data_IF_679114541752
#
_entry.id   IF_679114541752
#
_cell.length_a   1.000
_cell.length_b   1.000
_cell.length_c   1.000
_cell.angle_alpha   90.00
_cell.angle_beta   90.00
_cell.angle_gamma   90.00
#
_symmetry.space_group_name_H-M   'P 1'
#
loop_
_entity.id
_entity.type
_entity.pdbx_description
1 polymer ?
#
# COMPACT_ATOMS: atom_id res chain seq x y z
N UNK A 1 -5.64 3.79 46.57
CA UNK A 1 -6.64 2.29 46.72
C UNK A 1 -5.91 1.16 46.48
N UNK A 2 -5.48 0.23 47.26
CA UNK A 2 -5.23 -0.92 46.94
C UNK A 2 -5.75 -1.24 46.00
N UNK A 3 -5.83 -1.95 44.73
CA UNK A 3 -5.94 -2.69 43.78
C UNK A 3 -6.19 -4.22 44.27
N UNK A 4 -7.72 -4.99 44.56
CA UNK A 4 -7.15 -5.79 45.17
C UNK A 4 -7.69 -6.64 44.16
N UNK A 5 -6.96 -7.91 43.44
CA UNK A 5 -7.29 -8.82 42.45
C UNK A 5 -7.08 -10.08 42.77
N UNK A 6 -8.25 -10.32 42.89
CA UNK A 6 -8.80 -11.87 43.10
C UNK A 6 -7.97 -12.92 42.51
N UNK A 7 -7.43 -14.09 42.48
CA UNK A 7 -7.33 -14.96 42.36
C UNK A 7 -7.89 -15.55 40.98
N UNK A 8 -9.29 -15.56 40.73
CA UNK A 8 -10.14 -15.51 39.86
C UNK A 8 -9.88 -14.53 39.21
N UNK A 9 -9.71 -13.39 39.40
CA UNK A 9 -9.67 -12.51 38.09
C UNK A 9 -7.54 -12.61 37.32
N UNK A 10 -6.97 -12.99 37.87
CA UNK A 10 -5.95 -13.14 37.30
C UNK A 10 -5.86 -14.58 36.20
N UNK A 11 -6.93 -15.42 36.63
CA UNK A 11 -7.09 -16.25 35.61
C UNK A 11 -8.00 -16.09 34.60
N UNK A 12 -8.75 -15.29 34.69
CA UNK A 12 -9.59 -14.60 33.64
C UNK A 12 -8.91 -13.99 32.90
N UNK A 13 -7.72 -13.12 33.56
CA UNK A 13 -6.84 -12.67 32.48
C UNK A 13 -5.90 -13.11 31.67
N UNK A 14 -5.50 -14.27 32.12
CA UNK A 14 -4.22 -15.26 31.68
C UNK A 14 -5.40 -15.74 30.50
N UNK A 15 -6.79 -16.01 30.72
CA UNK A 15 -7.33 -16.79 29.50
C UNK A 15 -7.41 -15.75 28.47
N UNK A 16 -7.77 -14.31 29.11
CA UNK A 16 -8.63 -13.62 27.94
C UNK A 16 -6.58 -13.11 26.97
N UNK A 17 -5.98 -13.24 27.81
CA UNK A 17 -4.27 -12.85 27.18
C UNK A 17 -3.71 -13.65 26.61
N UNK A 18 -4.42 -15.30 26.54
CA UNK A 18 -4.11 -16.40 25.55
C UNK A 18 -4.59 -16.48 24.71
N UNK A 19 -5.91 -15.38 24.47
CA UNK A 19 -6.90 -15.98 23.57
C UNK A 19 -6.49 -14.57 22.84
N UNK A 20 -6.20 -13.08 23.11
CA UNK A 20 -5.75 -12.28 22.69
C UNK A 20 -4.12 -12.67 21.73
N UNK A 21 -3.69 -13.75 22.25
CA UNK A 21 -2.39 -13.81 21.70
C UNK A 21 -2.48 -14.97 20.58
N UNK A 22 -3.43 -15.88 20.38
CA UNK A 22 -4.08 -16.57 19.75
C UNK A 22 -4.62 -16.23 18.60
N UNK A 23 -5.35 -14.72 18.68
CA UNK A 23 -6.19 -14.32 17.79
C UNK A 23 -5.29 -12.67 17.25
N UNK A 24 -4.20 -12.59 17.48
CA UNK A 24 -3.33 -11.56 17.61
C UNK A 24 -2.75 -11.72 16.05
N UNK A 25 -2.68 -12.55 15.73
CA UNK A 25 -1.96 -13.04 13.78
C UNK A 25 -3.19 -12.43 13.02
N UNK A 26 -4.64 -12.83 13.49
CA UNK A 26 -5.72 -12.58 11.80
C UNK A 26 -6.37 -11.34 12.53
N UNK A 27 -6.01 -10.29 14.22
CA UNK A 27 -6.43 -9.13 13.84
C UNK A 27 -5.23 -8.35 13.44
N UNK A 28 -4.07 -8.70 13.37
CA UNK A 28 -2.85 -8.06 12.40
C UNK A 28 -3.10 -8.09 11.10
N UNK A 29 -3.73 -9.48 10.90
CA UNK A 29 -3.48 -9.32 9.38
C UNK A 29 -4.85 -8.82 8.87
N UNK A 30 -5.48 -8.77 9.37
CA UNK A 30 -6.81 -7.50 9.18
C UNK A 30 -6.30 -6.16 9.03
N UNK A 31 -6.16 -5.59 10.09
CA UNK A 31 -5.28 -4.22 10.17
C UNK A 31 -4.29 -3.96 8.91
N UNK A 32 -3.54 -4.99 8.37
CA UNK A 32 -2.75 -4.79 7.66
C UNK A 32 -3.59 -4.86 5.92
N UNK A 33 -4.56 -5.71 6.23
CA UNK A 33 -5.31 -5.28 4.78
C UNK A 33 -6.24 -4.19 4.91
N UNK A 34 -6.29 -3.59 5.91
CA UNK A 34 -7.29 -2.06 5.71
C UNK A 34 -5.91 -0.92 5.57
N UNK A 35 -4.79 -1.56 6.37
CA UNK A 35 -3.70 0.21 5.83
C UNK A 35 -3.56 -0.50 4.71
N UNK A 36 -3.36 -1.70 3.67
CA UNK A 36 -3.37 -1.88 2.79
C UNK A 36 -4.50 -1.18 1.63
N UNK A 37 -5.69 -1.03 2.32
CA UNK A 37 -6.58 -0.20 1.59
C UNK A 37 -6.78 1.28 1.10
N UNK A 38 -6.32 1.83 2.06
CA UNK A 38 -5.77 2.97 2.86
C UNK A 38 -4.79 3.58 1.54
N UNK A 39 -3.34 2.70 1.54
CA UNK A 39 -2.29 3.10 0.63
C UNK A 39 -2.90 2.70 -0.46
N UNK A 40 -3.80 2.28 -0.39
CA UNK A 40 -3.83 1.87 -2.45
C UNK A 40 -5.02 3.26 -2.52
N UNK A 41 -5.70 3.61 -2.05
CA UNK A 41 -6.68 5.00 -2.17
C UNK A 41 -6.02 6.19 -2.33
N UNK A 42 -4.45 6.08 -1.80
CA UNK A 42 -3.75 7.28 -1.63
C UNK A 42 -3.03 7.25 -2.90
N UNK A 43 -2.83 6.12 -3.60
CA UNK A 43 -2.06 5.75 -4.55
C UNK A 43 -2.86 6.14 -5.86
N UNK A 44 -4.35 5.25 -5.92
CA UNK A 44 -5.41 6.35 -7.10
C UNK A 44 -5.45 7.29 -6.99
N UNK A 45 -5.71 8.27 -5.91
CA UNK A 45 -5.71 9.20 -5.99
C UNK A 45 -4.62 10.38 -6.58
N UNK A 46 -3.16 9.81 -6.10
CA UNK A 46 -2.04 10.32 -6.78
C UNK A 46 -1.84 9.82 -8.22
N UNK A 47 -1.90 8.76 -8.92
CA UNK A 47 -1.96 8.61 -10.28
C UNK A 47 -2.79 9.42 -10.98
N UNK A 48 -3.83 10.17 -11.26
CA UNK A 48 -5.05 10.88 -11.68
C UNK A 48 -5.04 9.91 -12.88
N UNK A 49 -5.90 11.02 -13.83
CA UNK A 49 -5.88 10.45 -15.42
C UNK A 49 -7.26 9.82 -15.15
N UNK A 50 -7.25 8.93 -16.30
CA UNK A 50 -9.07 8.48 -16.77
C UNK A 50 -9.01 7.48 -15.76
N UNK A 51 -8.03 6.79 -15.17
CA UNK A 51 -8.38 5.59 -13.87
C UNK A 51 -8.04 4.32 -14.75
N UNK A 52 -7.60 4.48 -16.19
CA UNK A 52 -6.96 3.01 -16.34
C UNK A 52 -5.81 2.36 -15.57
N UNK A 53 -5.07 3.44 -15.11
CA UNK A 53 -3.41 2.79 -14.09
C UNK A 53 -3.84 2.49 -12.88
N UNK A 54 -5.33 3.27 -12.25
CA UNK A 54 -5.76 3.16 -11.07
C UNK A 54 -5.81 2.06 -10.89
N UNK A 55 -6.71 1.31 -12.08
CA UNK A 55 -7.58 -0.02 -12.31
C UNK A 55 -6.67 -1.12 -11.78
N UNK A 56 -5.43 -0.99 -12.52
CA UNK A 56 -4.45 -1.75 -12.27
C UNK A 56 -3.55 -2.00 -10.60
N UNK A 57 -3.90 -1.34 -9.82
CA UNK A 57 -3.32 -1.04 -8.95
C UNK A 57 -4.12 -1.83 -7.79
N UNK A 58 -3.31 -2.55 -6.75
CA UNK A 58 -3.96 -3.61 -6.11
C UNK A 58 -3.39 -4.07 -4.61
N UNK A 59 -3.88 -4.22 -3.57
CA UNK A 59 -3.27 -4.76 -2.07
C UNK A 59 -2.68 -6.48 -2.50
N UNK A 60 -1.20 -6.28 -2.28
CA UNK A 60 -0.64 -7.68 -1.59
C UNK A 60 -0.49 -7.43 -0.16
N UNK A 61 -0.94 -8.74 0.02
CA UNK A 61 -0.73 -9.19 1.45
C UNK A 61 -0.05 -10.66 1.52
N UNK A 62 1.33 -10.56 2.30
CA UNK A 62 2.08 -11.41 1.97
C UNK A 62 1.61 -12.68 2.68
N UNK A 63 2.24 -13.79 2.57
CA UNK A 63 1.75 -15.25 2.67
C UNK A 63 1.24 -15.39 4.66
N UNK A 64 2.22 -14.81 4.88
CA UNK A 64 2.58 -14.99 6.37
C UNK A 64 1.82 -13.84 7.39
N UNK A 65 0.90 -12.80 6.74
CA UNK A 65 0.62 -11.84 6.94
C UNK A 65 1.44 -10.73 7.65
N UNK A 66 2.70 -10.63 7.56
CA UNK A 66 3.37 -9.73 8.14
C UNK A 66 3.71 -8.39 7.41
N UNK A 67 3.82 -8.32 6.24
CA UNK A 67 3.65 -6.97 5.69
C UNK A 67 2.28 -7.01 4.37
N UNK A 68 2.17 -5.69 4.19
CA UNK A 68 1.41 -5.48 3.05
C UNK A 68 2.26 -4.22 2.10
N UNK A 69 1.63 -4.66 0.32
CA UNK A 69 2.29 -3.55 -0.09
C UNK A 69 1.05 -3.24 -1.21
N UNK A 70 1.27 -2.36 -2.11
CA UNK A 70 0.81 -1.96 -2.99
C UNK A 70 1.27 -1.80 -4.33
N UNK A 71 0.91 -2.49 -5.38
CA UNK A 71 1.58 -2.25 -6.72
C UNK A 71 0.46 -2.68 -7.77
N UNK A 72 1.24 -2.81 -9.19
CA UNK A 72 0.62 -3.01 -9.93
C UNK A 72 0.27 -4.31 -10.20
N UNK A 73 -1.12 -4.62 -11.09
CA UNK A 73 -1.31 -6.16 -11.73
C UNK A 73 -0.39 -7.16 -12.17
N UNK A 74 0.02 -8.42 -11.44
CA UNK A 74 1.26 -9.53 -11.65
C UNK A 74 1.05 -10.25 -13.07
N UNK A 75 1.81 -10.31 -14.13
CA UNK A 75 1.13 -11.10 -15.25
C UNK A 75 0.24 -10.49 -15.90
N UNK A 76 0.02 -8.90 -15.75
CA UNK A 76 -1.28 -8.72 -16.50
C UNK A 76 -0.61 -7.46 -17.57
N UNK A 77 -1.38 -7.80 -18.93
CA UNK A 77 -1.39 -7.12 -20.07
C UNK A 77 -2.23 -6.53 -20.29
N UNK A 78 -1.98 -4.91 -20.76
CA UNK A 78 -3.05 -4.27 -21.28
C UNK A 78 -3.71 -4.71 -22.50
N UNK A 79 -4.81 -4.19 -23.00
CA UNK A 79 -5.40 -4.06 -24.17
C UNK A 79 -4.16 -3.97 -25.68
N UNK A 80 -3.27 -3.29 -25.60
CA UNK A 80 -1.93 -3.01 -26.18
C UNK A 80 -0.89 -4.12 -26.25
N UNK A 81 -1.06 -5.43 -25.18
CA UNK A 81 0.00 -5.88 -25.08
C UNK A 81 1.02 -6.12 -24.27
N UNK A 82 0.79 -4.45 -23.59
CA UNK A 82 1.79 -4.01 -22.74
C UNK A 82 1.59 -4.58 -21.33
N UNK A 83 2.90 -4.41 -20.38
CA UNK A 83 3.07 -5.17 -19.24
C UNK A 83 2.91 -4.64 -18.71
N UNK A 84 1.41 -4.42 -17.44
CA UNK A 84 0.65 -3.69 -16.81
C UNK A 84 2.03 -2.85 -15.30
N UNK A 85 2.60 -3.67 -15.42
CA UNK A 85 3.64 -3.70 -14.62
C UNK A 85 4.79 -2.36 -15.02
N UNK A 86 5.55 -2.22 -16.34
CA UNK A 86 6.17 -1.54 -16.91
C UNK A 86 5.64 -0.23 -17.08
N UNK A 87 4.30 -0.33 -17.49
CA UNK A 87 3.97 0.96 -17.96
C UNK A 87 3.76 1.92 -16.92
N UNK A 88 3.12 1.46 -15.40
CA UNK A 88 3.11 1.87 -14.01
C UNK A 88 4.47 2.14 -13.68
N UNK A 89 5.69 1.26 -13.95
CA UNK A 89 7.06 1.70 -13.59
C UNK A 89 7.62 2.89 -14.00
N UNK A 90 7.20 3.06 -16.01
CA UNK A 90 7.44 4.26 -16.93
C UNK A 90 7.21 5.19 -16.39
N UNK A 91 5.47 5.45 -15.40
CA UNK A 91 5.24 6.41 -14.74
C UNK A 91 5.46 6.96 -13.50
N UNK A 92 5.88 5.66 -13.12
CA UNK A 92 6.56 5.80 -11.57
C UNK A 92 7.91 6.83 -11.50
N UNK A 93 8.92 6.39 -12.22
CA UNK A 93 10.53 6.44 -12.37
C UNK A 93 10.08 7.67 -13.39
N UNK A 94 9.45 7.83 -14.26
CA UNK A 94 9.12 8.69 -15.27
C UNK A 94 9.97 7.90 -16.75
N UNK A 95 10.19 8.43 -17.79
CA UNK A 95 10.96 7.67 -18.90
C UNK A 95 11.21 8.34 -19.69
N UNK A 96 12.67 7.98 -20.73
CA UNK A 96 13.32 9.26 -21.86
C UNK A 96 11.97 8.94 -22.65
N UNK A 97 11.92 10.06 -23.06
CA UNK A 97 11.79 10.50 -24.28
C UNK A 97 12.36 10.27 -25.35
N UNK A 98 11.94 9.65 -26.95
CA UNK A 98 12.49 8.90 -28.07
C UNK A 98 13.14 10.25 -28.53
N UNK A 99 14.20 10.29 -28.76
CA UNK A 99 14.50 11.52 -29.54
C UNK A 99 14.41 11.36 -31.34
N UNK A 100 14.41 12.10 -31.53
CA UNK A 100 14.10 12.43 -33.31
C UNK A 100 14.78 11.54 -34.01
N UNK A 101 14.18 10.48 -34.54
CA UNK A 101 14.84 9.73 -35.40
C UNK A 101 15.03 10.64 -36.77
N UNK A 102 15.92 10.59 -37.20
CA UNK A 102 16.50 10.52 -38.75
C UNK A 102 17.09 11.85 -39.16
N UNK A 103 17.96 11.80 -40.01
CA UNK A 103 19.17 12.76 -40.51
C UNK A 103 18.81 13.81 -41.60
N UNK A 104 17.68 14.24 -41.02
CA UNK A 104 16.55 15.48 -42.07
C UNK A 104 17.27 16.83 -41.59
N UNK A 105 18.37 17.42 -42.19
CA UNK A 105 19.32 18.52 -41.89
C UNK A 105 18.63 19.82 -41.54
N UNK A 106 17.07 19.99 -41.70
CA UNK A 106 16.28 20.75 -41.17
C UNK A 106 15.07 20.53 -40.26
N UNK A 107 15.08 19.46 -39.59
CA UNK A 107 14.10 19.30 -38.48
C UNK A 107 14.43 19.70 -37.34
N UNK A 108 13.32 19.75 -36.52
CA UNK A 108 13.66 21.07 -35.65
C UNK A 108 13.32 20.07 -34.32
N UNK A 109 13.09 19.14 -33.50
CA UNK A 109 12.33 18.61 -32.37
C UNK A 109 11.32 19.27 -31.91
N UNK A 110 10.05 19.47 -31.57
CA UNK A 110 9.43 20.13 -30.76
C UNK A 110 8.99 20.24 -29.44
N UNK A 111 9.57 19.05 -28.88
CA UNK A 111 9.86 18.60 -27.16
C UNK A 111 11.41 19.02 -26.86
N UNK A 112 11.19 19.75 -26.09
CA UNK A 112 12.50 20.19 -25.62
C UNK A 112 12.98 19.94 -23.89
N UNK A 113 12.11 18.25 -23.69
CA UNK A 113 12.45 18.06 -22.88
C UNK A 113 12.81 16.46 -23.18
N UNK A 114 13.78 16.32 -22.33
CA UNK A 114 14.88 14.66 -22.56
C UNK A 114 13.87 13.64 -21.47
N UNK A 115 13.26 13.97 -21.00
CA UNK A 115 12.50 12.61 -19.90
C UNK A 115 11.39 13.19 -19.40
N UNK A 116 10.27 12.65 -19.80
CA UNK A 116 9.01 12.36 -18.80
C UNK A 116 8.73 12.22 -17.53
N UNK A 117 8.64 13.27 -16.71
CA UNK A 117 8.97 13.15 -15.49
C UNK A 117 8.32 12.46 -14.42
N UNK A 118 9.16 12.17 -13.15
CA UNK A 118 8.15 10.97 -12.19
C UNK A 118 7.05 11.61 -11.74
N UNK A 119 6.14 10.50 -11.86
CA UNK A 119 4.67 11.03 -11.10
C UNK A 119 5.10 10.21 -9.66
N UNK A 120 5.96 9.75 -9.32
CA UNK A 120 5.92 9.14 -7.58
C UNK A 120 4.72 8.97 -6.93
N UNK A 121 4.01 7.99 -7.54
CA UNK A 121 2.24 7.69 -6.85
C UNK A 121 2.64 7.03 -5.44
N UNK A 122 4.07 6.01 -5.12
CA UNK A 122 4.27 5.16 -4.21
C UNK A 122 5.39 6.36 -3.57
N UNK A 123 6.35 6.95 -3.63
CA UNK A 123 7.14 7.64 -3.24
C UNK A 123 6.31 8.62 -2.03
N UNK A 124 5.44 8.93 -2.50
CA UNK A 124 4.43 10.31 -2.36
C UNK A 124 3.59 9.79 -0.93
N UNK A 125 3.29 8.47 -0.91
CA UNK A 125 2.96 8.04 0.36
C UNK A 125 3.27 8.19 1.81
N UNK A 126 3.53 8.94 2.74
CA UNK A 126 4.11 9.20 3.57
C UNK A 126 3.69 7.84 4.47
N UNK A 127 4.92 7.00 4.68
CA UNK A 127 4.79 5.98 5.53
C UNK A 127 4.67 6.09 7.25
N UNK A 128 5.16 7.24 7.35
CA UNK A 128 5.05 7.13 8.89
C UNK A 128 3.28 7.65 9.26
N UNK A 129 2.73 8.28 8.30
CA UNK A 129 1.49 8.75 8.78
C UNK A 129 -0.01 7.47 8.51
N UNK A 130 0.95 6.73 7.76
CA UNK A 130 0.02 5.17 7.32
C UNK A 130 0.30 4.36 8.51
N UNK A 131 1.52 4.25 9.31
CA UNK A 131 1.93 3.69 10.31
C UNK A 131 1.22 3.42 11.50
N UNK A 132 1.51 5.23 11.45
CA UNK A 132 1.08 5.85 13.10
C UNK A 132 -0.68 5.43 12.90
N UNK A 133 -1.41 5.36 11.88
CA UNK A 133 -2.99 4.97 11.98
C UNK A 133 -3.22 3.36 12.51
N UNK A 134 -2.55 2.82 11.17
CA UNK A 134 -2.35 1.46 11.75
C UNK A 134 -2.38 1.04 13.09
N UNK A 135 -1.02 1.64 13.86
CA UNK A 135 -1.33 1.32 14.97
C UNK A 135 -1.67 1.62 16.11
N UNK A 136 -2.81 2.99 16.02
CA UNK A 136 -3.50 3.21 16.77
C UNK A 136 -4.77 2.50 16.77
N UNK A 137 -5.29 2.21 14.99
CA UNK A 137 -6.48 1.21 14.84
C UNK A 137 -6.16 -0.31 15.71
N UNK A 138 -5.08 -1.11 15.37
CA UNK A 138 -4.93 -1.99 15.99
C UNK A 138 -4.55 -2.48 17.44
N UNK A 139 -4.03 -1.13 18.41
CA UNK A 139 -4.45 -0.80 19.88
C UNK A 139 -5.62 -1.02 20.49
N UNK A 140 -6.35 -0.21 19.70
CA UNK A 140 -8.00 0.19 19.61
C UNK A 140 -8.49 -1.31 19.85
N UNK A 141 -8.34 -1.79 18.43
CA UNK A 141 -8.99 -3.36 18.20
C UNK A 141 -8.49 -4.36 19.55
N UNK A 142 -7.05 -4.32 19.75
CA UNK A 142 -6.38 -5.41 21.06
C UNK A 142 -6.98 -5.23 22.08
N UNK A 143 -7.27 -3.84 22.52
CA UNK A 143 -8.25 -3.05 23.37
C UNK A 143 -9.85 -3.55 23.76
N UNK A 144 -10.56 -3.73 22.39
CA UNK A 144 -11.62 -4.14 22.58
C UNK A 144 -11.66 -5.32 23.24
N UNK A 145 -10.57 -6.32 22.02
CA UNK A 145 -10.60 -7.87 22.28
C UNK A 145 -10.45 -8.08 23.71
N UNK A 146 -9.79 -7.55 24.76
CA UNK A 146 -9.52 -7.50 26.32
C UNK A 146 -10.72 -6.89 27.43
N UNK A 147 -11.69 -6.33 26.71
CA UNK A 147 -12.96 -5.66 27.42
C UNK A 147 -14.11 -6.42 27.13
N UNK A 148 -14.33 -7.53 26.25
CA UNK A 148 -15.45 -8.88 26.14
C UNK A 148 -15.39 -9.67 26.37
#
# INVERSE_FOLDING_TARGET
MPVQMDMRDLERLDQDLAQAMAQTPEIKRDALAELGQQMLAQVRSRIGGTGKVQRWQHVHLGSGGGYVAVHPAENTVDDYGLAVGAVTNAIESGHKIRPPGGKAKRYTPRIRKAQVPARQMYAGVDPETVVDQAAANLALRLAQNLEG
#
